data_IF_994138958325
#
_entry.id   IF_994138958325
#
_cell.length_a   1.000
_cell.length_b   1.000
_cell.length_c   1.000
_cell.angle_alpha   90.00
_cell.angle_beta   90.00
_cell.angle_gamma   90.00
#
_symmetry.space_group_name_H-M   'P 1'
#
loop_
_entity.id
_entity.type
_entity.pdbx_description
1 polymer ?
#
# COMPACT_ATOMS: atom_id res chain seq x y z
N UNK A 1 -6.65 2.95 27.41
CA UNK A 1 -6.30 2.16 25.72
C UNK A 1 -4.61 2.03 25.79
N UNK A 2 -4.00 0.84 24.97
CA UNK A 2 -2.98 0.98 25.19
C UNK A 2 -2.59 1.48 24.03
N UNK A 3 -1.06 1.95 23.90
CA UNK A 3 -1.27 3.06 22.67
C UNK A 3 -0.24 2.19 21.63
N UNK A 4 -0.62 2.43 20.75
CA UNK A 4 0.33 1.11 19.43
C UNK A 4 1.86 1.89 19.42
N UNK A 5 2.65 1.36 19.58
CA UNK A 5 4.31 1.32 19.39
C UNK A 5 4.37 1.08 18.34
N UNK A 6 5.11 2.69 17.72
CA UNK A 6 4.99 2.72 16.15
C UNK A 6 6.46 2.50 16.02
N UNK A 7 6.84 1.19 15.73
CA UNK A 7 8.51 0.69 15.82
C UNK A 7 8.98 0.56 14.27
N UNK A 8 9.67 0.74 13.69
CA UNK A 8 10.58 0.34 12.22
C UNK A 8 10.11 -0.31 11.42
N UNK A 9 10.03 -2.13 12.41
CA UNK A 9 9.34 -3.37 12.05
C UNK A 9 8.07 -3.11 11.90
N UNK A 10 7.57 -2.64 12.95
CA UNK A 10 5.63 -2.40 12.34
C UNK A 10 5.35 -1.52 10.74
N UNK A 11 6.10 -0.57 10.65
CA UNK A 11 6.06 -0.03 9.42
C UNK A 11 6.65 -0.68 8.38
N UNK A 12 7.76 -1.34 8.32
CA UNK A 12 7.93 -2.34 7.27
C UNK A 12 7.43 -3.13 7.11
N UNK A 13 6.56 -4.03 8.06
CA UNK A 13 5.47 -5.14 8.02
C UNK A 13 4.06 -4.56 7.41
N UNK A 14 3.67 -3.39 7.72
CA UNK A 14 2.66 -2.47 7.19
C UNK A 14 2.68 -2.49 5.46
N UNK A 15 3.91 -2.14 5.43
CA UNK A 15 4.32 -1.56 4.03
C UNK A 15 4.47 -3.43 3.17
N UNK A 16 4.74 -3.89 3.51
CA UNK A 16 4.98 -5.35 3.16
C UNK A 16 3.29 -5.90 2.79
N UNK A 17 2.40 -5.79 3.89
CA UNK A 17 0.70 -6.21 3.77
C UNK A 17 0.02 -5.01 2.75
N UNK A 18 0.56 -3.72 2.45
CA UNK A 18 -0.03 -2.89 1.60
C UNK A 18 0.22 -3.47 0.21
N UNK A 19 1.43 -3.54 -0.49
CA UNK A 19 1.88 -4.37 -1.32
C UNK A 19 0.81 -5.65 -1.40
N UNK A 20 1.15 -6.33 -0.81
CA UNK A 20 0.12 -7.87 -1.16
C UNK A 20 -1.39 -7.36 -1.33
N UNK A 21 -1.89 -6.35 -0.63
CA UNK A 21 -3.17 -6.36 -0.13
C UNK A 21 -3.48 -5.81 -1.79
N UNK A 22 -2.63 -4.45 -2.16
CA UNK A 22 -2.76 -4.04 -3.86
C UNK A 22 -3.05 -5.05 -4.03
N UNK A 23 -1.68 -5.50 -4.66
CA UNK A 23 -1.65 -6.95 -5.74
C UNK A 23 -2.78 -7.63 -6.12
N UNK A 24 -3.64 -7.92 -5.05
CA UNK A 24 -4.31 -9.12 -4.74
C UNK A 24 -5.88 -7.98 -5.37
N UNK A 25 -5.97 -7.12 -4.74
CA UNK A 25 -7.08 -6.30 -4.83
C UNK A 25 -6.90 -5.57 -7.01
N UNK A 26 -5.91 -5.53 -7.61
CA UNK A 26 -5.46 -5.55 -8.86
C UNK A 26 -5.78 -6.60 -9.89
N UNK A 27 -5.54 -8.15 -8.83
CA UNK A 27 -6.01 -9.41 -9.57
C UNK A 27 -7.38 -9.28 -9.73
N UNK A 28 -8.23 -9.10 -8.46
CA UNK A 28 -9.54 -9.03 -8.59
C UNK A 28 -10.41 -8.13 -9.98
N UNK A 29 -9.31 -6.69 -9.65
CA UNK A 29 -10.04 -6.09 -10.86
C UNK A 29 -9.44 -6.59 -11.71
N UNK A 30 -8.54 -6.88 -12.36
CA UNK A 30 -8.34 -7.63 -13.52
C UNK A 30 -9.58 -8.68 -14.20
N UNK A 31 -9.67 -9.46 -12.76
CA UNK A 31 -10.46 -10.60 -13.53
C UNK A 31 -11.80 -10.20 -13.65
N UNK A 32 -12.23 -9.23 -12.83
CA UNK A 32 -14.09 -8.76 -13.43
C UNK A 32 -13.79 -7.84 -14.73
N UNK A 33 -13.07 -7.47 -15.16
CA UNK A 33 -12.57 -6.45 -16.58
C UNK A 33 -12.87 -7.56 -17.57
N UNK A 34 -12.23 -8.50 -17.68
CA UNK A 34 -11.76 -9.47 -18.54
C UNK A 34 -13.48 -10.37 -18.53
N UNK A 35 -13.81 -11.01 -17.45
CA UNK A 35 -15.34 -11.61 -17.06
C UNK A 35 -15.93 -10.47 -17.88
N UNK A 36 -15.75 -8.87 -17.80
CA UNK A 36 -16.95 -7.93 -18.48
C UNK A 36 -16.79 -8.02 -19.70
N UNK A 37 -15.44 -8.35 -20.23
CA UNK A 37 -15.29 -8.27 -21.89
C UNK A 37 -15.47 -9.21 -22.19
N UNK A 38 -15.69 -10.64 -21.62
CA UNK A 38 -16.34 -12.14 -22.57
C UNK A 38 -17.64 -12.10 -22.53
N UNK A 39 -18.78 -11.54 -21.63
CA UNK A 39 -20.10 -11.40 -21.45
C UNK A 39 -20.42 -10.01 -22.74
N UNK A 40 -20.23 -8.81 -22.78
CA UNK A 40 -20.43 -7.74 -24.01
C UNK A 40 -19.90 -8.15 -25.43
N UNK A 41 -18.78 -8.87 -25.41
CA UNK A 41 -18.21 -9.97 -26.82
C UNK A 41 -19.35 -10.98 -27.00
N UNK A 42 -19.64 -11.62 -26.28
CA UNK A 42 -21.03 -12.53 -26.88
C UNK A 42 -22.00 -12.06 -27.31
N UNK A 43 -22.23 -10.38 -27.89
CA UNK A 43 -23.55 -10.01 -28.23
C UNK A 43 -25.19 -9.79 -27.23
N UNK A 44 -25.11 -10.92 -26.62
CA UNK A 44 -26.17 -11.60 -26.33
C UNK A 44 -26.84 -10.04 -25.19
N UNK A 45 -25.85 -9.49 -24.80
CA UNK A 45 -26.06 -8.26 -23.63
C UNK A 45 -26.28 -6.48 -23.82
N UNK A 46 -26.67 -6.35 -24.54
CA UNK A 46 -27.22 -4.79 -25.07
C UNK A 46 -28.33 -3.99 -24.05
N UNK A 47 -27.98 -2.80 -24.43
CA UNK A 47 -29.49 -1.31 -23.71
C UNK A 47 -28.34 -0.51 -22.33
N UNK A 48 -29.48 -0.32 -22.13
CA UNK A 48 -29.03 0.60 -20.51
C UNK A 48 -27.96 0.65 -19.22
N UNK A 49 -28.35 -1.23 -19.27
CA UNK A 49 -27.85 -2.25 -18.33
C UNK A 49 -26.26 -2.23 -19.15
N UNK A 50 -26.16 -2.45 -20.22
CA UNK A 50 -24.88 -2.83 -20.58
C UNK A 50 -23.92 -1.36 -20.94
N UNK A 51 -24.57 -0.50 -21.06
CA UNK A 51 -23.43 0.90 -20.93
C UNK A 51 -23.25 1.18 -19.32
N UNK A 52 -24.38 1.12 -18.60
CA UNK A 52 -23.70 1.31 -17.21
C UNK A 52 -22.64 0.58 -16.54
N UNK A 53 -23.15 -0.80 -16.95
CA UNK A 53 -21.42 -1.59 -16.71
C UNK A 53 -20.76 -1.28 -17.20
N UNK A 54 -20.29 -0.80 -18.59
CA UNK A 54 -19.03 -0.43 -18.86
C UNK A 54 -18.77 0.90 -18.19
N UNK A 55 -19.17 2.10 -18.06
CA UNK A 55 -19.18 2.97 -17.24
C UNK A 55 -18.14 2.57 -16.19
N UNK A 56 -19.00 1.67 -15.18
CA UNK A 56 -18.69 0.74 -13.63
C UNK A 56 -17.12 0.01 -14.25
N UNK A 57 -16.99 -1.01 -15.12
CA UNK A 57 -15.74 -1.23 -15.81
C UNK A 57 -15.03 -0.34 -15.71
N UNK A 58 -14.60 0.96 -16.28
CA UNK A 58 -13.89 2.19 -16.51
C UNK A 58 -13.36 3.26 -14.83
N UNK A 59 -15.14 2.77 -14.29
CA UNK A 59 -14.62 3.19 -13.01
C UNK A 59 -13.38 2.46 -12.07
N UNK A 60 -14.21 1.25 -12.05
CA UNK A 60 -12.90 0.52 -11.01
C UNK A 60 -11.32 0.44 -11.91
N UNK A 61 -11.13 0.55 -13.17
CA UNK A 61 -9.98 0.51 -13.62
C UNK A 61 -9.38 2.09 -12.96
N UNK A 62 -10.03 2.99 -13.49
CA UNK A 62 -9.69 4.83 -12.78
C UNK A 62 -9.17 4.36 -11.14
N UNK A 63 -10.16 3.75 -10.32
CA UNK A 63 -10.06 4.04 -9.09
C UNK A 63 -8.78 2.65 -8.28
N UNK A 64 -8.74 1.92 -9.82
CA UNK A 64 -7.52 1.00 -9.55
C UNK A 64 -5.88 1.61 -9.68
N UNK A 65 -6.37 2.34 -10.70
CA UNK A 65 -4.50 3.18 -10.89
C UNK A 65 -4.58 3.68 -9.72
N UNK A 66 -5.50 4.82 -8.90
CA UNK A 66 -5.38 5.82 -8.04
C UNK A 66 -4.85 5.00 -6.66
N UNK A 67 -5.41 3.87 -6.27
CA UNK A 67 -5.08 2.59 -5.50
C UNK A 67 -3.55 2.43 -5.60
N UNK A 68 -3.05 1.85 -7.13
CA UNK A 68 -1.88 1.27 -7.10
C UNK A 68 -0.92 2.75 -6.58
N UNK A 69 -0.73 4.25 -7.42
CA UNK A 69 -0.39 5.36 -7.16
C UNK A 69 -0.42 5.97 -5.51
N UNK A 70 -1.06 5.51 -5.51
CA UNK A 70 -1.17 6.54 -3.30
C UNK A 70 -0.88 5.16 -2.21
N UNK A 71 -1.08 4.10 -3.11
CA UNK A 71 -0.14 2.62 -2.42
C UNK A 71 1.13 2.35 -2.50
N UNK A 72 1.78 2.88 -3.69
CA UNK A 72 2.81 2.99 -3.60
C UNK A 72 3.70 4.02 -2.95
N UNK A 73 3.21 5.03 -2.83
CA UNK A 73 4.02 6.20 -2.11
C UNK A 73 3.98 6.14 -0.84
N UNK A 74 2.67 5.35 -0.13
CA UNK A 74 2.18 4.92 0.97
C UNK A 74 3.23 3.76 1.61
N UNK A 75 3.51 2.58 0.40
CA UNK A 75 4.87 1.92 1.13
C UNK A 75 6.05 2.77 0.59
N UNK A 76 6.74 3.09 0.22
CA UNK A 76 7.58 4.11 0.27
C UNK A 76 8.06 4.86 1.21
N UNK A 77 6.90 5.70 1.80
CA UNK A 77 7.02 6.35 2.84
C UNK A 77 6.89 5.52 4.21
N UNK A 78 5.85 4.46 4.24
CA UNK A 78 6.55 3.77 5.49
C UNK A 78 8.21 3.36 5.48
N UNK A 79 8.39 3.23 4.52
CA UNK A 79 10.08 2.59 4.60
C UNK A 79 10.85 3.12 4.43
N UNK A 80 10.75 4.79 4.13
CA UNK A 80 11.52 5.59 4.73
C UNK A 80 11.45 6.24 5.92
N UNK A 81 10.47 6.19 6.20
CA UNK A 81 10.31 6.66 8.33
C UNK A 81 10.88 5.45 9.08
N UNK A 82 10.45 4.10 8.58
CA UNK A 82 11.15 3.25 9.22
C UNK A 82 13.46 3.49 9.25
N UNK A 83 13.63 3.78 8.12
CA UNK A 83 14.66 3.91 7.99
C UNK A 83 14.97 5.14 9.10
N UNK A 84 14.21 6.02 8.69
CA UNK A 84 15.02 7.31 9.42
C UNK A 84 14.48 7.56 11.09
N UNK A 85 13.79 6.44 11.48
CA UNK A 85 13.50 5.90 12.93
C UNK A 85 14.91 5.37 13.19
N UNK A 86 15.54 4.44 12.69
CA UNK A 86 16.68 3.65 13.54
C UNK A 86 18.01 4.41 13.33
N UNK A 87 17.63 5.63 12.23
CA UNK A 87 19.14 6.37 11.80
C UNK A 87 18.78 7.09 13.57
N UNK A 88 17.69 7.35 14.01
CA UNK A 88 17.45 8.30 15.01
C UNK A 88 18.11 7.62 16.42
N UNK A 89 17.48 6.17 16.22
CA UNK A 89 17.81 5.29 17.54
C UNK A 89 19.62 4.99 17.73
N UNK A 90 20.19 4.80 16.09
CA UNK A 90 21.51 4.45 16.38
C UNK A 90 22.05 5.93 17.18
N UNK A 91 21.88 7.30 16.47
CA UNK A 91 22.65 8.23 16.92
C UNK A 91 22.01 8.33 17.87
N UNK A 92 21.21 8.56 18.88
CA UNK A 92 21.03 8.73 19.85
C UNK A 92 21.86 7.85 20.69
N UNK A 93 21.90 6.10 20.45
CA UNK A 93 22.47 5.18 21.10
C UNK A 93 24.24 5.85 21.21
N UNK A 94 24.70 6.32 20.17
CA UNK A 94 26.05 6.73 20.09
C UNK A 94 26.44 7.99 20.96
N UNK A 95 25.41 9.14 20.76
CA UNK A 95 25.37 10.62 21.56
C UNK A 95 25.38 9.59 23.23
N UNK A 96 24.58 8.97 23.18
CA UNK A 96 24.04 8.09 24.95
C UNK A 96 25.65 8.15 25.24
N UNK A 97 26.42 6.87 24.47
CA UNK A 97 27.45 6.45 24.30
C UNK A 97 28.82 7.45 24.40
N UNK A 98 28.87 8.71 23.68
CA UNK A 98 29.81 9.36 23.61
C UNK A 98 29.09 9.85 25.17
N UNK A 99 28.43 10.87 25.95
CA UNK A 99 27.78 11.39 26.78
C UNK A 99 28.52 10.79 28.46
N UNK A 100 28.06 9.58 28.31
CA UNK A 100 28.37 8.51 29.39
C UNK A 100 29.16 7.45 29.43
N UNK A 101 29.65 7.26 28.26
CA UNK A 101 30.83 5.92 28.06
C UNK A 101 31.81 6.52 28.28
N UNK A 102 32.26 7.86 28.58
CA UNK A 102 33.40 8.10 28.76
C UNK A 102 33.71 8.59 29.65
N UNK A 103 32.77 8.14 30.98
CA UNK A 103 32.40 8.59 32.36
C UNK A 103 32.61 7.00 32.87
N UNK A 104 33.99 6.47 32.94
CA UNK A 104 33.86 5.18 33.62
C UNK A 104 35.62 5.26 34.03
N UNK A 105 36.11 5.81 35.03
CA UNK A 105 37.41 5.59 35.94
C UNK A 105 38.43 6.37 35.19
#
# INVERSE_FOLDING_TARGET
MAAIVVTPELMRTTASKLSQHIEHAQAIANQYLADHENILGASTWAGAGSQASLTTAAQIHDDMQKVLIGGSRLTEGLNQAAALMESHESHSEHAFHSLFGGQSA
#
